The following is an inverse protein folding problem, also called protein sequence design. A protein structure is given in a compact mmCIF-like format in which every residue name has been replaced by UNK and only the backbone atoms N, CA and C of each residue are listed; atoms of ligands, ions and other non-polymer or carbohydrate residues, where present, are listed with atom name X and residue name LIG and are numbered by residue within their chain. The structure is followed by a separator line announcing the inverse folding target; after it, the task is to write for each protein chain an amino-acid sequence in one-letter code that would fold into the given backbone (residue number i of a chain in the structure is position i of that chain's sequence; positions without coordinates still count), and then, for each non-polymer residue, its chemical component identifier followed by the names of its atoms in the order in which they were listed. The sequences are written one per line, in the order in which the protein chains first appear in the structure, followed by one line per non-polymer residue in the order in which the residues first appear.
data_IF_059975706792
#
_entry.id   IF_059975706792
#
_cell.length_a   1.000
_cell.length_b   1.000
_cell.length_c   1.000
_cell.angle_alpha   90.00
_cell.angle_beta   90.00
_cell.angle_gamma   90.00
#
_symmetry.space_group_name_H-M   'P 1'
#
loop_
_entity.id
_entity.type
_entity.pdbx_description
1 polymer ?
#
# COMPACT_ATOMS: atom_id res chain seq x y z
N UNK A 1 -18.18 -4.49 3.40
CA UNK A 1 -17.48 -3.15 3.60
C UNK A 1 -17.88 -2.52 4.64
N UNK A 2 -17.07 -1.99 6.36
CA UNK A 2 -17.96 -1.28 7.04
C UNK A 2 -16.47 -0.04 7.46
N UNK A 3 -16.37 0.59 7.74
CA UNK A 3 -15.57 1.65 8.32
C UNK A 3 -15.82 2.01 10.00
N UNK A 4 -15.12 1.98 10.76
CA UNK A 4 -15.05 2.96 11.90
C UNK A 4 -14.04 3.45 12.14
N UNK A 5 -14.56 5.04 12.38
CA UNK A 5 -13.61 5.71 13.11
C UNK A 5 -13.22 5.90 14.28
N UNK A 6 -12.34 5.77 15.53
CA UNK A 6 -11.94 5.15 16.28
C UNK A 6 -11.56 6.53 17.13
N UNK A 7 -10.74 7.47 16.27
CA UNK A 7 -10.08 8.65 16.92
C UNK A 7 -10.10 9.74 15.99
N UNK A 8 -9.60 10.75 16.13
CA UNK A 8 -9.22 11.95 15.07
C UNK A 8 -7.94 11.42 14.44
N UNK A 9 -7.19 10.24 14.72
CA UNK A 9 -6.03 10.02 13.98
C UNK A 9 -6.24 8.49 13.71
N UNK A 10 -7.04 7.75 13.98
CA UNK A 10 -7.44 6.04 13.81
C UNK A 10 -8.57 5.80 12.88
N UNK A 11 -8.47 5.02 12.52
CA UNK A 11 -9.77 4.39 11.43
C UNK A 11 -9.59 2.58 11.13
N UNK A 12 -10.46 1.59 11.04
CA UNK A 12 -10.37 0.79 11.06
C UNK A 12 -11.73 0.49 9.05
N UNK A 13 -10.91 0.26 8.27
CA UNK A 13 -11.82 -0.30 6.64
C UNK A 13 -11.70 -1.53 7.03
N UNK A 14 -12.98 -2.53 7.10
CA UNK A 14 -13.01 -4.09 7.33
C UNK A 14 -13.87 -4.27 6.18
N UNK A 15 -13.91 -5.95 5.61
CA UNK A 15 -14.81 -6.51 4.88
C UNK A 15 -15.11 -7.98 5.13
N UNK A 16 -16.53 -8.08 5.52
CA UNK A 16 -16.38 -9.55 5.64
C UNK A 16 -16.32 -10.34 4.62
N UNK A 17 -15.42 -11.80 4.33
CA UNK A 17 -15.68 -12.55 3.48
C UNK A 17 -16.82 -14.10 4.09
N UNK A 18 -17.55 -13.87 2.88
CA UNK A 18 -18.30 -15.38 2.64
C UNK A 18 -17.85 -16.95 2.83
N UNK A 19 -16.08 -16.91 1.99
CA UNK A 19 -15.55 -17.73 2.05
C UNK A 19 -14.36 -17.62 2.52
N UNK A 20 -14.46 -17.92 4.26
CA UNK A 20 -13.68 -18.18 5.27
C UNK A 20 -12.36 -17.25 4.87
N UNK A 21 -12.17 -16.41 6.01
CA UNK A 21 -11.03 -16.13 6.65
C UNK A 21 -11.60 -16.29 8.24
N UNK A 22 -10.75 -17.57 8.87
CA UNK A 22 -11.06 -17.47 10.16
C UNK A 22 -10.66 -16.54 11.34
N UNK A 23 -11.02 -15.43 11.08
CA UNK A 23 -10.85 -14.49 12.24
C UNK A 23 -11.41 -15.00 13.51
N UNK A 24 -11.86 -15.89 13.68
CA UNK A 24 -12.43 -15.98 14.90
C UNK A 24 -12.58 -14.91 16.21
N UNK A 25 -13.32 -14.05 16.27
CA UNK A 25 -13.92 -13.19 17.47
C UNK A 25 -15.43 -13.72 17.73
N UNK A 26 -15.83 -14.89 17.19
CA UNK A 26 -17.22 -15.77 18.11
C UNK A 26 -16.40 -17.20 18.23
N UNK A 27 -16.30 -16.89 19.63
CA UNK A 27 -16.16 -18.34 20.08
C UNK A 27 -17.39 -19.58 20.24
N UNK A 28 -17.19 -20.15 19.40
CA UNK A 28 -17.47 -21.65 19.19
C UNK A 28 -16.78 -22.29 17.97
N UNK A 29 -16.59 -23.80 18.39
CA UNK A 29 -15.53 -24.22 17.35
C UNK A 29 -16.02 -25.22 16.32
N UNK A 30 -15.11 -25.86 15.71
CA UNK A 30 -15.49 -26.96 15.12
C UNK A 30 -14.26 -26.92 13.40
N UNK A 31 -13.19 -27.64 13.44
CA UNK A 31 -12.35 -28.69 12.72
C UNK A 31 -12.18 -27.48 11.55
N UNK A 32 -11.23 -26.53 11.72
CA UNK A 32 -10.77 -26.19 9.86
C UNK A 32 -9.27 -25.46 10.51
N UNK A 33 -8.21 -26.29 9.24
CA UNK A 33 -7.05 -26.36 9.65
C UNK A 33 -6.33 -25.90 9.14
N UNK A 34 -5.97 -24.25 9.02
CA UNK A 34 -5.11 -23.28 9.18
C UNK A 34 -6.28 -22.05 9.99
N UNK A 35 -6.10 -21.89 10.55
CA UNK A 35 -6.61 -20.55 11.64
C UNK A 35 -5.71 -19.50 11.05
N UNK A 36 -6.74 -18.87 9.92
CA UNK A 36 -5.60 -17.16 9.39
C UNK A 36 -5.93 -16.41 10.57
N UNK A 37 -5.01 -16.09 11.57
CA UNK A 37 -5.05 -14.80 12.07
C UNK A 37 -4.83 -13.84 10.99
N UNK A 38 -5.72 -12.96 10.65
CA UNK A 38 -4.79 -11.89 9.56
C UNK A 38 -4.70 -10.84 10.71
N UNK A 39 -4.67 -10.44 11.99
CA UNK A 39 -4.32 -9.54 12.87
C UNK A 39 -3.41 -9.91 13.87
N UNK A 40 -2.37 -11.26 13.39
CA UNK A 40 -1.16 -11.54 13.71
C UNK A 40 -0.07 -10.13 13.76
N UNK A 41 -0.06 -9.76 12.70
CA UNK A 41 1.28 -8.81 12.60
C UNK A 41 0.95 -7.39 12.53
N UNK A 42 -0.40 -6.93 13.20
CA UNK A 42 -0.90 -5.58 13.19
C UNK A 42 -0.76 -5.20 14.63
N UNK A 43 -1.21 -3.66 14.64
CA UNK A 43 -1.13 -3.19 16.04
C UNK A 43 -2.23 -3.72 17.22
N UNK A 44 -1.59 -3.70 18.06
CA UNK A 44 -3.03 -4.46 19.20
C UNK A 44 -4.50 -4.02 19.28
N UNK A 45 -4.36 -2.40 18.67
CA UNK A 45 -5.56 -1.57 18.54
C UNK A 45 -6.58 -1.95 17.52
N UNK A 46 -5.93 -2.54 16.37
CA UNK A 46 -6.78 -2.91 14.96
C UNK A 46 -7.71 -4.07 15.27
N UNK A 47 -7.21 -4.76 16.13
CA UNK A 47 -7.94 -6.00 17.79
C UNK A 47 -9.49 -5.64 18.15
N UNK A 48 -8.45 -4.35 18.55
CA UNK A 48 -9.61 -3.67 20.04
C UNK A 48 -10.77 -3.11 18.87
N UNK A 49 -10.35 -2.70 18.15
CA UNK A 49 -11.84 -1.72 17.23
C UNK A 49 -12.56 -2.45 16.37
N UNK A 50 -12.01 -3.76 16.05
CA UNK A 50 -13.06 -4.45 15.13
C UNK A 50 -14.51 -5.19 15.82
N UNK A 51 -15.59 -5.46 15.31
CA UNK A 51 -16.36 -5.73 16.09
C UNK A 51 -16.23 -7.66 16.65
N UNK A 52 -16.79 -8.01 17.62
CA UNK A 52 -16.45 -9.28 18.03
C UNK A 52 -17.73 -10.48 17.25
N UNK A 53 -18.59 -9.79 17.01
CA UNK A 53 -19.70 -10.63 16.63
C UNK A 53 -20.22 -10.15 15.00
N UNK A 54 -20.28 -11.46 14.30
CA UNK A 54 -20.53 -11.28 12.89
C UNK A 54 -19.90 -12.03 12.03
N UNK A 55 -20.57 -11.59 10.56
CA UNK A 55 -19.57 -12.81 9.67
C UNK A 55 -17.91 -12.45 9.79
N UNK A 56 -17.41 -13.59 9.40
CA UNK A 56 -15.87 -13.17 9.59
C UNK A 56 -15.36 -12.29 8.97
N UNK A 57 -14.06 -11.53 9.03
CA UNK A 57 -13.86 -10.28 8.33
C UNK A 57 -12.38 -11.01 7.68
N UNK A 58 -12.91 -10.44 6.28
CA UNK A 58 -11.73 -11.19 5.04
C UNK A 58 -9.85 -10.77 4.94
N UNK A 59 -10.58 -8.85 5.38
CA UNK A 59 -9.43 -7.98 5.21
C UNK A 59 -9.88 -6.75 6.05
N UNK A 60 -8.70 -6.36 6.36
CA UNK A 60 -8.93 -5.29 7.67
C UNK A 60 -7.11 -4.17 6.78
N UNK A 61 -7.92 -2.87 6.84
CA UNK A 61 -7.01 -2.16 6.35
C UNK A 61 -7.04 -1.15 7.95
N UNK A 62 -6.22 -0.50 8.47
CA UNK A 62 -5.80 0.46 9.06
C UNK A 62 -5.54 1.57 8.86
N UNK A 63 -6.09 3.19 9.37
CA UNK A 63 -5.40 4.18 8.71
C UNK A 63 -4.98 4.90 10.45
N UNK A 64 -3.81 5.45 10.41
CA UNK A 64 -2.98 5.87 11.28
C UNK A 64 -2.51 7.37 10.67
N UNK A 65 -2.08 8.44 11.16
CA UNK A 65 -1.45 9.50 11.30
C UNK A 65 -1.12 9.96 9.53
N UNK A 66 -2.43 9.50 9.12
CA UNK A 66 -2.51 10.24 7.54
C UNK A 66 -2.39 8.55 6.28
N UNK A 67 -1.92 7.77 7.37
CA UNK A 67 -1.24 6.94 6.00
C UNK A 67 -2.30 5.71 6.34
N UNK A 68 -2.74 4.96 5.44
CA UNK A 68 -3.77 3.27 5.27
C UNK A 68 -2.31 2.38 5.25
N UNK A 69 -2.41 1.29 6.17
CA UNK A 69 -1.87 -0.07 6.05
C UNK A 69 -2.89 -0.88 5.90
N UNK A 70 -2.73 -2.17 5.14
CA UNK A 70 -3.08 -3.46 5.08
C UNK A 70 -2.63 -4.43 6.06
N UNK A 71 -3.45 -5.46 6.80
CA UNK A 71 -3.13 -6.35 7.44
C UNK A 71 -2.07 -7.02 6.36
N UNK A 72 -0.56 -7.46 7.23
CA UNK A 72 0.15 -8.34 6.69
C UNK A 72 0.17 -9.80 6.79
N UNK A 73 -0.41 -10.10 5.52
CA UNK A 73 -0.67 -12.51 6.08
C UNK A 73 0.01 -13.10 4.82
N UNK A 74 0.27 -13.88 4.87
CA UNK A 74 1.13 -15.02 3.94
C UNK A 74 -0.04 -15.70 2.91
N UNK A 75 -1.10 -15.79 3.13
CA UNK A 75 -2.20 -16.20 2.42
C UNK A 75 -2.06 -15.48 0.95
N UNK A 76 -2.70 -16.22 -0.04
CA UNK A 76 -3.36 -15.58 -1.04
C UNK A 76 -4.65 -15.49 -1.33
N UNK A 77 -5.46 -13.77 -1.23
CA UNK A 77 -6.20 -13.18 -0.98
C UNK A 77 -7.26 -13.35 -2.15
N UNK A 78 -6.31 -13.28 -3.41
CA UNK A 78 -7.02 -12.59 -4.78
C UNK A 78 -6.23 -11.30 -5.14
N UNK A 79 -5.61 -10.68 -4.08
CA UNK A 79 -5.86 -9.37 -4.07
C UNK A 79 -4.12 -8.54 -4.86
N UNK A 80 -3.42 -9.77 -4.94
CA UNK A 80 -2.27 -9.69 -5.95
C UNK A 80 -2.84 -10.17 -7.40
N UNK A 81 -3.75 -10.53 -7.61
CA UNK A 81 -4.17 -11.46 -8.66
C UNK A 81 -5.11 -9.98 -9.84
N UNK A 82 -5.74 -9.02 -8.94
CA UNK A 82 -6.01 -7.91 -9.73
C UNK A 82 -4.60 -6.92 -9.87
N UNK A 83 -3.48 -7.42 -10.29
CA UNK A 83 -2.35 -6.91 -10.92
C UNK A 83 -1.86 -5.60 -10.49
N UNK A 84 -2.30 -5.07 -9.40
CA UNK A 84 -1.76 -3.82 -8.71
C UNK A 84 -0.23 -3.49 -8.85
N UNK A 85 0.46 -2.26 -9.61
CA UNK A 85 1.70 -2.26 -9.66
C UNK A 85 2.45 -1.90 -8.46
N UNK A 86 2.32 -1.36 -7.29
CA UNK A 86 2.70 -1.59 -5.85
C UNK A 86 2.92 -3.16 -5.35
N UNK A 87 2.61 -4.21 -5.79
CA UNK A 87 2.34 -5.91 -5.62
C UNK A 87 3.84 -6.10 -5.02
N UNK A 88 4.73 -5.96 -6.17
CA UNK A 88 6.36 -6.29 -5.62
C UNK A 88 6.60 -5.21 -6.39
N UNK A 89 8.21 -4.91 -5.68
CA UNK A 89 9.04 -3.52 -6.35
C UNK A 89 9.45 -4.46 -7.50
N UNK A 90 9.46 -5.49 -8.09
CA UNK A 90 9.34 -5.77 -9.50
C UNK A 90 8.17 -5.34 -10.54
N UNK A 91 6.87 -5.46 -10.33
CA UNK A 91 5.45 -5.05 -10.48
C UNK A 91 5.67 -3.44 -10.43
N UNK A 92 6.19 -2.49 -9.46
CA UNK A 92 6.00 -1.58 -9.44
C UNK A 92 7.66 -0.90 -10.47
N UNK A 93 8.44 -1.39 -10.81
CA UNK A 93 9.41 -1.03 -11.62
C UNK A 93 8.83 -1.29 -12.90
N UNK A 94 7.96 -2.59 -13.40
CA UNK A 94 7.56 -2.54 -15.05
C UNK A 94 6.64 -1.37 -15.30
N UNK A 95 5.62 -1.28 -14.26
CA UNK A 95 5.09 -0.20 -14.34
C UNK A 95 5.26 1.54 -14.52
N UNK A 96 6.64 1.83 -13.77
CA UNK A 96 7.62 2.50 -13.99
C UNK A 96 7.85 2.79 -15.14
N UNK A 97 8.44 1.73 -15.94
CA UNK A 97 9.02 1.45 -17.05
C UNK A 97 7.92 1.93 -18.27
N UNK A 98 6.78 1.67 -17.74
CA UNK A 98 5.96 1.61 -18.86
C UNK A 98 5.40 3.08 -18.72
N UNK A 99 5.11 3.79 -17.93
CA UNK A 99 4.81 5.30 -18.11
C UNK A 99 6.16 5.86 -18.09
N UNK A 100 7.20 5.94 -17.67
CA UNK A 100 8.79 6.57 -18.13
C UNK A 100 8.32 6.64 -19.95
N UNK A 101 8.33 5.46 -20.68
CA UNK A 101 8.53 5.06 -21.99
C UNK A 101 7.40 5.67 -22.67
N UNK A 102 5.76 6.16 -22.14
CA UNK A 102 4.82 6.94 -22.74
C UNK A 102 4.77 8.37 -22.26
N UNK A 103 6.08 9.29 -21.51
CA UNK A 103 6.30 10.37 -20.95
C UNK A 103 7.41 10.58 -22.17
N UNK A 104 8.46 9.73 -22.11
CA UNK A 104 9.79 10.52 -23.31
C UNK A 104 8.79 10.11 -24.51
N UNK A 105 8.27 9.16 -24.98
CA UNK A 105 7.79 9.56 -26.65
C UNK A 105 7.19 10.86 -26.53
N UNK A 106 5.90 11.22 -25.93
CA UNK A 106 5.33 12.57 -25.32
C UNK A 106 6.32 13.51 -25.76
N UNK A 107 7.47 13.63 -25.08
CA UNK A 107 8.66 14.94 -25.07
C UNK A 107 9.29 14.20 -26.34
N UNK A 108 8.98 13.71 -27.17
CA UNK A 108 10.07 13.77 -28.44
C UNK A 108 11.33 12.41 -28.29
N UNK A 109 11.11 11.88 -26.96
CA UNK A 109 12.28 10.89 -26.84
C UNK A 109 11.89 9.92 -26.57
N UNK A 110 12.85 8.94 -26.82
CA UNK A 110 13.18 7.32 -26.47
C UNK A 110 14.01 7.16 -25.29
N UNK A 111 13.48 7.15 -23.79
CA UNK A 111 13.90 6.90 -22.39
C UNK A 111 13.28 5.58 -21.82
N UNK A 112 14.57 4.41 -21.25
CA UNK A 112 14.01 3.52 -20.86
C UNK A 112 15.40 3.49 -19.40
N UNK A 113 14.71 3.35 -18.36
CA UNK A 113 15.25 3.54 -17.38
C UNK A 113 16.69 2.04 -17.25
N UNK A 114 17.87 2.17 -16.55
CA UNK A 114 18.75 1.32 -16.34
C UNK A 114 17.48 0.39 -15.56
N UNK A 115 17.72 -0.76 -15.18
CA UNK A 115 16.67 -1.95 -14.64
C UNK A 115 17.42 -1.10 -12.66
N UNK A 116 18.97 -0.90 -12.70
CA UNK A 116 19.28 -0.62 -11.27
C UNK A 116 19.09 0.47 -10.83
N UNK A 117 18.86 1.39 -11.73
CA UNK A 117 18.70 3.08 -11.75
C UNK A 117 17.20 2.80 -10.85
N UNK A 118 16.48 1.70 -11.44
CA UNK A 118 15.35 1.85 -10.91
C UNK A 118 14.76 1.01 -9.66
N UNK A 119 15.98 -0.02 -9.37
CA UNK A 119 15.57 -0.56 -7.93
C UNK A 119 16.03 0.27 -7.02
N UNK A 120 17.12 1.26 -7.41
CA UNK A 120 17.52 2.03 -6.39
C UNK A 120 16.87 3.33 -6.05
N UNK A 121 15.86 3.42 -7.19
CA UNK A 121 14.42 4.68 -6.51
C UNK A 121 13.92 3.97 -5.87
N UNK A 122 13.09 2.61 -6.76
CA UNK A 122 12.22 2.57 -5.40
C UNK A 122 13.20 2.06 -4.22
N UNK A 123 13.58 1.96 -3.75
CA UNK A 123 14.53 1.17 -2.40
C UNK A 123 14.95 2.97 -1.66
N UNK A 124 15.17 3.88 -2.00
CA UNK A 124 14.89 5.20 -1.67
C UNK A 124 13.91 5.40 -1.33
N UNK A 125 12.08 4.99 -1.91
CA UNK A 125 11.30 5.41 -1.98
C UNK A 125 10.76 6.58 -1.72
N UNK A 126 10.21 7.35 -0.80
CA UNK A 126 9.74 8.87 -0.09
C UNK A 126 11.50 9.29 -0.14
N UNK A 127 12.50 9.14 0.18
CA UNK A 127 13.88 9.55 0.61
C UNK A 127 14.67 9.75 -0.49
N UNK A 128 13.90 9.74 -2.18
CA UNK A 128 14.59 10.15 -3.35
C UNK A 128 14.93 11.32 -3.27
N UNK A 129 16.39 11.38 -4.28
CA UNK A 129 17.11 12.14 -4.59
C UNK A 129 16.28 12.76 -6.23
N UNK A 130 16.71 14.18 -6.45
CA UNK A 130 16.69 14.59 -7.48
C UNK A 130 17.41 14.04 -8.47
N UNK A 131 18.59 13.38 -7.90
CA UNK A 131 19.63 12.61 -8.78
C UNK A 131 19.03 11.50 -9.15
N UNK A 132 18.58 10.53 -8.07
CA UNK A 132 17.95 9.59 -8.70
C UNK A 132 16.81 9.11 -9.27
N UNK A 133 15.74 10.67 -9.05
CA UNK A 133 15.06 10.42 -9.70
C UNK A 133 15.14 11.06 -11.49
N UNK A 134 16.20 11.68 -11.65
CA UNK A 134 16.54 12.24 -12.98
C UNK A 134 17.44 10.86 -13.79
N UNK A 135 17.79 10.10 -12.82
CA UNK A 135 18.51 8.70 -13.47
C UNK A 135 17.33 7.99 -14.14
N UNK A 136 16.56 8.24 -13.46
CA UNK A 136 15.10 7.32 -14.14
C UNK A 136 13.95 7.96 -14.70
N UNK A 137 13.71 9.10 -14.87
CA UNK A 137 12.84 9.99 -15.61
C UNK A 137 13.74 10.41 -17.34
N UNK A 138 14.93 10.40 -16.70
CA UNK A 138 15.83 11.22 -18.05
C UNK A 138 15.53 12.51 -18.62
N UNK A 139 16.31 12.95 -19.97
CA UNK A 139 15.75 14.24 -20.64
C UNK A 139 14.33 14.93 -20.64
N UNK A 140 13.74 15.95 -20.56
CA UNK A 140 12.29 16.04 -20.90
C UNK A 140 11.21 16.18 -20.06
N UNK A 141 11.27 14.90 -19.54
CA UNK A 141 10.44 14.26 -18.09
C UNK A 141 10.27 15.03 -17.19
N UNK A 142 9.09 16.04 -16.75
CA UNK A 142 8.53 16.61 -15.69
C UNK A 142 9.68 17.42 -15.11
N UNK A 143 9.37 18.48 -13.56
CA UNK A 143 9.71 18.70 -13.18
C UNK A 143 10.19 17.74 -11.90
N UNK A 144 11.28 17.61 -11.65
CA UNK A 144 11.88 16.57 -10.91
C UNK A 144 12.53 17.41 -9.57
N UNK A 145 12.59 18.68 -9.37
CA UNK A 145 12.72 19.05 -8.19
C UNK A 145 11.13 19.04 -7.19
N UNK A 146 9.79 19.34 -7.74
CA UNK A 146 8.75 18.93 -7.64
C UNK A 146 8.41 17.89 -7.51
N UNK A 147 8.69 16.77 -8.55
CA UNK A 147 8.38 15.53 -7.95
C UNK A 147 9.53 15.01 -6.26
N UNK A 148 10.23 15.32 -6.20
CA UNK A 148 11.19 14.70 -5.17
C UNK A 148 10.34 15.79 -4.13
N UNK A 149 9.90 16.84 -4.03
CA UNK A 149 9.02 17.30 -2.74
C UNK A 149 7.72 16.90 -2.97
N UNK A 150 6.69 16.14 -3.75
CA UNK A 150 6.11 15.12 -3.83
C UNK A 150 6.39 13.92 -3.15
N UNK A 151 7.42 13.17 -3.34
CA UNK A 151 7.74 12.04 -2.74
C UNK A 151 7.80 12.13 -1.45
N UNK A 152 8.33 13.46 -0.71
CA UNK A 152 8.89 14.00 0.78
C UNK A 152 7.27 14.04 1.32
N UNK A 153 6.21 14.41 0.69
CA UNK A 153 4.98 14.59 1.45
C UNK A 153 4.45 13.23 1.98
N UNK A 154 5.22 12.13 1.53
CA UNK A 154 4.95 10.52 1.75
C UNK A 154 6.01 10.37 3.26
N UNK A 155 6.76 10.94 4.26
CA UNK A 155 7.17 11.11 5.30
C UNK A 155 6.70 11.96 6.08
N UNK A 156 5.65 12.92 5.81
CA UNK A 156 5.02 14.02 6.76
C UNK A 156 4.08 13.24 7.36
N UNK A 157 3.61 13.36 8.93
CA UNK A 157 2.65 12.83 9.20
C UNK A 157 1.45 13.33 8.75
N UNK A 158 0.32 13.00 8.68
CA UNK A 158 -0.41 14.34 7.70
C UNK A 158 -1.05 14.31 8.80
N UNK A 159 -0.68 15.58 9.32
CA UNK A 159 -1.84 16.42 10.37
C UNK A 159 -2.64 16.82 9.73
N UNK A 160 -3.96 16.38 10.02
CA UNK A 160 -5.04 16.59 9.50
C UNK A 160 -5.39 18.18 10.48
N UNK A 161 -5.08 19.36 9.27
CA UNK A 161 -5.70 20.78 10.13
C UNK A 161 -7.17 20.49 10.17
N UNK A 162 -7.66 20.53 11.03
CA UNK A 162 -9.17 20.71 12.16
C UNK A 162 -9.03 22.42 11.88
N UNK A 163 -9.56 22.85 10.80
CA UNK A 163 -10.14 24.19 10.78
C UNK A 163 -11.85 24.01 10.82
#
# INVERSE_FOLDING_TARGET
MAMDVLDDQRALLYGHDHEASENVLSGTGGDLDVEMNLLAKTPDWWNAGLPREGVPIGFVFGFEGGSWARAEYDHADGFLSVGFPMKSDEALAEEIVDWIGDASRRSGTRHIPAPADLMAAISEGANITVEVLGAICGPGIGDLEAGVAAARNFLEPKNSSAD
#
